data_IF_603988971167
#
_entry.id   IF_603988971167
#
_cell.length_a   1.000
_cell.length_b   1.000
_cell.length_c   1.000
_cell.angle_alpha   90.00
_cell.angle_beta   90.00
_cell.angle_gamma   90.00
#
_symmetry.space_group_name_H-M   'P 1'
#
loop_
_entity.id
_entity.type
_entity.pdbx_description
1 polymer ?
#
# COMPACT_ATOMS: atom_id res chain seq x y z
N UNK A 1 -19.83 -7.02 9.37
CA UNK A 1 -18.41 -6.65 9.62
C UNK A 1 -17.48 -7.66 8.38
N UNK A 2 -16.76 -6.97 7.82
CA UNK A 2 -15.84 -7.26 6.63
C UNK A 2 -15.11 -7.03 7.09
N UNK A 3 -13.72 -7.83 7.14
CA UNK A 3 -12.24 -7.78 7.03
C UNK A 3 -11.77 -8.09 5.95
N UNK A 4 -10.91 -7.05 5.13
CA UNK A 4 -10.05 -7.44 3.96
C UNK A 4 -7.75 -7.31 4.62
N UNK A 5 -7.30 -8.11 4.17
CA UNK A 5 -5.99 -8.11 4.16
C UNK A 5 -5.23 -8.28 3.00
N UNK A 6 -4.49 -7.37 2.81
CA UNK A 6 -3.38 -7.09 1.40
C UNK A 6 -2.20 -7.02 1.69
N UNK A 7 -1.76 -8.12 1.07
CA UNK A 7 -0.37 -7.96 0.78
C UNK A 7 -0.15 -6.98 -0.50
N UNK A 8 0.54 -5.46 -0.50
CA UNK A 8 0.39 -4.59 -1.00
C UNK A 8 2.07 -4.41 -1.89
N UNK A 9 2.50 -5.11 -1.56
CA UNK A 9 4.14 -5.17 -2.10
C UNK A 9 5.15 -3.93 -2.30
N UNK A 10 4.71 -3.01 -0.82
CA UNK A 10 4.81 -1.46 -1.11
C UNK A 10 4.12 -0.69 -2.20
N UNK A 11 3.05 -1.01 -2.71
CA UNK A 11 2.79 -0.42 -4.26
C UNK A 11 3.20 -0.29 -5.34
N UNK A 12 3.71 -1.22 -5.63
CA UNK A 12 4.72 -1.60 -7.20
C UNK A 12 3.97 -1.75 -7.60
N UNK A 13 4.02 -0.45 -8.92
CA UNK A 13 3.30 -0.86 -10.02
C UNK A 13 4.43 -1.54 -10.91
N UNK A 14 4.44 -2.57 -11.13
CA UNK A 14 5.65 -3.28 -12.17
C UNK A 14 5.51 -3.39 -13.76
N UNK A 15 4.25 -2.77 -13.96
CA UNK A 15 4.22 -2.02 -15.59
C UNK A 15 4.85 -0.80 -15.77
N UNK A 16 4.70 -0.20 -14.86
CA UNK A 16 5.28 1.71 -14.51
C UNK A 16 6.93 1.70 -13.74
N UNK A 17 7.58 0.36 -13.34
CA UNK A 17 8.13 0.31 -12.25
C UNK A 17 8.41 1.53 -11.65
N UNK A 18 7.13 1.94 -10.75
CA UNK A 18 7.60 2.79 -9.84
C UNK A 18 6.21 2.10 -8.68
N UNK A 19 6.14 3.04 -7.39
CA UNK A 19 5.63 3.17 -6.00
C UNK A 19 4.06 4.03 -6.75
N UNK A 20 3.20 2.91 -6.37
CA UNK A 20 1.66 4.41 -7.24
C UNK A 20 0.84 3.82 -6.01
N UNK A 21 0.48 4.61 -5.00
CA UNK A 21 0.02 4.49 -3.62
C UNK A 21 -1.68 4.68 -4.13
N UNK A 22 -1.77 5.28 -4.66
CA UNK A 22 -3.29 5.82 -4.95
C UNK A 22 -3.71 4.52 -5.78
N UNK A 23 -3.26 4.38 -6.57
CA UNK A 23 -3.78 2.63 -7.12
C UNK A 23 -4.19 1.97 -6.21
N UNK A 24 -3.50 1.67 -5.56
CA UNK A 24 -3.32 0.57 -4.72
C UNK A 24 -4.93 1.14 -3.46
N UNK A 25 -4.93 1.74 -3.36
CA UNK A 25 -5.46 2.64 -2.50
C UNK A 25 -7.50 2.80 -3.29
N UNK A 26 -6.79 3.49 -4.22
CA UNK A 26 -8.63 3.37 -4.75
C UNK A 26 -8.89 1.63 -5.22
N UNK A 27 -8.10 0.92 -5.60
CA UNK A 27 -8.79 -0.36 -5.32
C UNK A 27 -9.25 -1.29 -4.82
N UNK A 28 -8.39 -1.02 -2.99
CA UNK A 28 -8.76 -1.47 -1.85
C UNK A 28 -10.06 -1.07 -1.40
N UNK A 29 -10.17 0.36 -1.70
CA UNK A 29 -11.93 1.21 -0.98
C UNK A 29 -12.93 0.85 -1.67
N UNK A 30 -12.64 0.20 -2.73
CA UNK A 30 -13.85 -0.78 -3.65
C UNK A 30 -14.57 -2.10 -3.06
N UNK A 31 -13.76 -2.78 -1.81
CA UNK A 31 -13.84 -3.82 -0.55
C UNK A 31 -15.20 -3.48 0.16
N UNK A 32 -14.93 -2.23 0.76
CA UNK A 32 -16.07 -1.84 1.43
C UNK A 32 -16.08 -2.54 2.50
N UNK A 33 -14.44 -2.96 3.49
CA UNK A 33 -13.99 -3.28 4.48
C UNK A 33 -14.21 -2.56 5.91
N UNK A 34 -14.79 -2.90 6.27
CA UNK A 34 -15.00 -2.35 8.64
C UNK A 34 -13.36 -2.60 9.23
N UNK A 35 -12.63 -3.32 8.80
CA UNK A 35 -11.22 -3.03 8.66
C UNK A 35 -10.37 -4.01 7.37
N UNK A 36 -9.13 -3.41 7.80
CA UNK A 36 -8.36 -3.70 6.37
C UNK A 36 -6.74 -3.94 7.20
N UNK A 37 -5.93 -4.94 6.73
CA UNK A 37 -4.90 -4.86 7.11
C UNK A 37 -3.59 -4.95 5.86
N UNK A 38 -2.61 -4.36 5.95
CA UNK A 38 -1.69 -4.32 4.88
C UNK A 38 -0.45 -4.74 5.70
N UNK A 39 0.33 -6.12 4.81
CA UNK A 39 1.77 -5.88 4.83
C UNK A 39 2.58 -5.37 3.27
N UNK A 40 3.66 -6.03 4.08
CA UNK A 40 4.82 -4.91 2.72
C UNK A 40 4.29 -3.27 3.04
N UNK A 41 4.12 -3.02 3.96
CA UNK A 41 4.17 -1.56 4.02
C UNK A 41 5.51 -0.88 4.11
N UNK A 42 6.16 -0.37 3.54
CA UNK A 42 7.49 0.50 3.78
C UNK A 42 7.50 1.39 4.92
N UNK A 43 7.98 1.08 5.83
CA UNK A 43 8.36 2.42 6.69
C UNK A 43 9.70 2.79 6.95
N UNK A 44 9.83 4.04 7.58
CA UNK A 44 11.12 4.53 7.63
C UNK A 44 12.43 4.42 8.21
N UNK A 45 12.72 3.33 6.35
CA UNK A 45 14.25 2.86 6.44
C UNK A 45 15.20 4.11 6.06
N UNK A 46 16.44 3.91 6.30
CA UNK A 46 17.60 4.85 6.23
C UNK A 46 18.09 4.78 4.60
N UNK A 47 17.30 3.94 3.78
CA UNK A 47 18.23 3.31 2.01
C UNK A 47 17.58 4.35 1.36
N UNK A 48 18.36 5.12 0.57
CA UNK A 48 18.15 5.25 -0.65
C UNK A 48 17.00 5.01 -1.55
N UNK A 49 15.50 5.80 -1.89
CA UNK A 49 14.45 5.23 -2.30
C UNK A 49 13.58 4.24 -1.79
N UNK A 50 13.73 3.90 -0.38
CA UNK A 50 12.53 3.87 0.76
C UNK A 50 11.53 5.12 0.72
N UNK A 51 11.04 5.41 -0.13
CA UNK A 51 9.68 6.10 -0.26
C UNK A 51 8.99 5.54 1.54
N UNK A 52 8.83 6.64 2.62
CA UNK A 52 8.07 6.72 3.64
C UNK A 52 6.44 6.24 3.46
N UNK A 53 5.81 5.48 3.32
CA UNK A 53 4.49 4.94 3.02
C UNK A 53 3.72 4.87 3.99
N UNK A 54 4.26 4.82 5.66
CA UNK A 54 3.83 5.06 6.29
C UNK A 54 3.25 6.83 6.77
N UNK A 55 4.03 7.51 5.98
CA UNK A 55 3.66 9.10 6.05
C UNK A 55 2.70 9.43 5.28
N UNK A 56 2.14 8.45 4.12
CA UNK A 56 1.25 9.11 3.13
C UNK A 56 0.29 8.37 2.62
N UNK A 57 -0.22 7.43 3.81
CA UNK A 57 -1.16 6.59 4.00
C UNK A 57 -2.19 7.62 5.10
#
# INVERSE_FOLDING_TARGET
MRVATFNIQHCHDWVGDKIDIEFFADAIKRFDADFCGLNEVRGSGAIPGYTDQTNKL
#
